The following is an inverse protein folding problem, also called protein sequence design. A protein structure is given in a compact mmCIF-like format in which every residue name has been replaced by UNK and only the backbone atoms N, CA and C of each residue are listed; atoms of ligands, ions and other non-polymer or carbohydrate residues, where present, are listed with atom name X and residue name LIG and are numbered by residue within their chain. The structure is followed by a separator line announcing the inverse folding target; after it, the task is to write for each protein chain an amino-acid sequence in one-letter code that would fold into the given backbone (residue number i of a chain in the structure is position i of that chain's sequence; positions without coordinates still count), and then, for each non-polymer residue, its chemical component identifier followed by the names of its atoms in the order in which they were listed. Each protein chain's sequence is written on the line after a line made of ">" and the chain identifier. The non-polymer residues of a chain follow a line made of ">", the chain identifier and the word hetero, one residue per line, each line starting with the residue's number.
data_IF_297695219500
#
_entry.id   IF_297695219500
#
_cell.length_a   1.000
_cell.length_b   1.000
_cell.length_c   1.000
_cell.angle_alpha   90.00
_cell.angle_beta   90.00
_cell.angle_gamma   90.00
#
_symmetry.space_group_name_H-M   'P 1'
#
loop_
_entity.id
_entity.type
_entity.pdbx_description
1 polymer ?
#
# COMPACT_ATOMS: atom_id res chain seq x y z
N UNK A 1 -17.88 -37.83 11.48
CA UNK A 1 -16.26 -38.00 11.68
C UNK A 1 -15.33 -37.33 11.04
N UNK A 2 -15.74 -37.26 9.42
CA UNK A 2 -15.13 -36.78 8.42
C UNK A 2 -15.30 -35.21 8.49
N UNK A 3 -16.29 -34.58 8.83
CA UNK A 3 -16.46 -33.45 8.88
C UNK A 3 -16.07 -32.98 10.24
N UNK A 4 -15.88 -33.05 11.20
CA UNK A 4 -15.41 -32.98 12.18
C UNK A 4 -13.64 -33.06 12.38
N UNK A 5 -13.41 -33.69 11.32
CA UNK A 5 -12.24 -33.84 11.12
C UNK A 5 -11.62 -32.56 10.45
N UNK A 6 -12.52 -32.40 8.90
CA UNK A 6 -12.31 -31.04 8.05
C UNK A 6 -12.35 -29.96 9.09
N UNK A 7 -13.48 -29.85 9.49
CA UNK A 7 -12.82 -28.65 10.64
C UNK A 7 -12.19 -28.41 11.39
N UNK A 8 -11.56 -29.44 11.84
CA UNK A 8 -10.06 -29.22 12.79
C UNK A 8 -9.33 -28.85 11.92
N UNK A 9 -9.08 -29.56 10.61
CA UNK A 9 -7.89 -29.15 9.43
C UNK A 9 -8.05 -28.19 9.43
N UNK A 10 -9.13 -27.23 9.15
CA UNK A 10 -9.46 -25.89 8.79
C UNK A 10 -9.19 -24.73 9.85
N UNK A 11 -9.54 -25.16 11.22
CA UNK A 11 -8.93 -24.22 12.36
C UNK A 11 -7.42 -24.50 12.76
N UNK A 12 -6.99 -25.09 12.35
CA UNK A 12 -5.53 -25.48 12.42
C UNK A 12 -4.85 -24.44 11.32
N UNK A 13 -5.08 -24.85 10.00
CA UNK A 13 -4.67 -23.97 8.68
C UNK A 13 -4.29 -22.48 9.25
N UNK A 14 -5.91 -21.95 9.36
CA UNK A 14 -6.31 -20.42 9.66
C UNK A 14 -5.10 -20.28 11.11
N UNK A 15 -5.40 -20.73 11.43
CA UNK A 15 -4.41 -20.36 13.52
C UNK A 15 -2.51 -20.49 12.74
N UNK A 16 -2.34 -21.31 11.68
CA UNK A 16 -0.81 -21.19 11.61
C UNK A 16 -0.55 -19.98 10.75
N UNK A 17 -1.75 -19.40 9.68
CA UNK A 17 -1.82 -18.27 8.84
C UNK A 17 -1.91 -17.11 9.42
N UNK A 18 -3.09 -17.05 10.28
CA UNK A 18 -2.87 -15.95 10.91
C UNK A 18 -1.39 -15.75 12.27
N UNK A 19 -1.15 -17.05 12.74
CA UNK A 19 0.35 -16.61 13.24
C UNK A 19 1.42 -15.91 12.22
N UNK A 20 1.97 -16.62 11.10
CA UNK A 20 2.72 -16.55 10.37
C UNK A 20 2.73 -14.65 9.39
N UNK A 21 1.11 -14.33 9.28
CA UNK A 21 0.80 -12.82 9.15
C UNK A 21 1.56 -12.09 10.34
N UNK A 22 1.65 -12.62 11.66
CA UNK A 22 1.59 -11.49 12.52
C UNK A 22 3.36 -11.45 13.37
N UNK A 23 4.07 -12.37 12.43
CA UNK A 23 5.25 -13.01 12.54
C UNK A 23 6.12 -12.43 12.02
N UNK A 24 5.08 -11.67 10.40
CA UNK A 24 5.80 -10.73 9.24
C UNK A 24 5.25 -9.70 9.61
N UNK A 25 4.23 -9.09 10.04
CA UNK A 25 4.00 -8.02 10.44
C UNK A 25 5.44 -7.43 11.55
N UNK A 26 5.66 -8.25 12.57
CA UNK A 26 6.64 -7.80 13.51
C UNK A 26 7.88 -7.67 12.78
N UNK A 27 8.09 -8.27 11.72
CA UNK A 27 9.63 -8.75 10.94
C UNK A 27 9.65 -6.86 10.32
N UNK A 28 8.90 -7.14 9.62
CA UNK A 28 8.82 -5.27 8.82
C UNK A 28 8.97 -4.29 9.76
N UNK A 29 8.25 -3.99 10.69
CA UNK A 29 8.57 -3.09 11.25
C UNK A 29 9.45 -2.95 11.89
N UNK A 30 10.29 -4.10 12.32
CA UNK A 30 11.65 -3.51 12.68
C UNK A 30 13.04 -3.30 11.79
N UNK A 31 12.33 -4.00 10.15
CA UNK A 31 13.12 -3.40 8.77
C UNK A 31 12.90 -1.71 8.93
N UNK A 32 11.56 -1.10 8.90
CA UNK A 32 11.06 0.14 8.71
C UNK A 32 12.04 1.18 9.55
N UNK A 33 12.44 0.85 11.03
CA UNK A 33 12.37 1.38 11.81
C UNK A 33 14.28 1.03 11.59
N UNK A 34 15.01 0.50 10.87
CA UNK A 34 16.53 0.29 10.65
C UNK A 34 16.59 1.38 9.05
N UNK A 35 15.41 1.10 8.73
CA UNK A 35 15.96 1.78 7.07
C UNK A 35 15.69 3.31 7.51
N UNK A 36 14.81 3.66 8.64
CA UNK A 36 14.32 4.87 8.91
C UNK A 36 15.71 5.33 9.06
N UNK A 37 16.67 4.45 10.01
CA UNK A 37 17.70 5.79 11.01
C UNK A 37 19.05 5.94 9.55
N UNK A 38 18.81 5.01 8.65
CA UNK A 38 19.65 5.32 6.97
C UNK A 38 19.49 6.61 6.15
N UNK A 39 17.79 6.79 6.63
CA UNK A 39 17.71 7.55 5.96
C UNK A 39 18.20 9.41 5.85
N UNK A 40 18.58 10.30 5.00
CA UNK A 40 19.48 11.14 5.22
C UNK A 40 18.57 12.56 6.02
N UNK A 41 19.38 13.36 6.26
CA UNK A 41 18.27 14.57 7.26
C UNK A 41 17.29 14.85 6.68
N UNK A 42 15.89 15.00 7.11
CA UNK A 42 14.51 15.03 6.39
C UNK A 42 14.37 16.47 7.24
N UNK A 43 13.91 17.40 6.62
CA UNK A 43 13.04 18.72 6.49
C UNK A 43 11.39 18.02 7.23
N UNK A 44 10.72 18.63 8.03
CA UNK A 44 9.30 18.34 8.45
C UNK A 44 8.29 19.44 7.42
N UNK A 45 7.04 18.70 6.42
CA UNK A 45 6.33 19.58 5.96
C UNK A 45 5.37 19.98 7.14
N UNK A 46 5.30 21.63 6.73
CA UNK A 46 4.25 21.66 7.19
C UNK A 46 3.15 22.41 6.29
N UNK A 47 3.49 22.84 5.44
CA UNK A 47 2.57 23.50 4.38
C UNK A 47 1.57 22.34 4.20
N UNK A 48 0.40 23.20 4.29
CA UNK A 48 -0.56 22.21 3.99
C UNK A 48 -0.88 21.82 2.24
N UNK A 49 -0.72 22.94 1.31
CA UNK A 49 -0.45 22.75 -0.12
C UNK A 49 0.73 21.31 -0.71
N UNK A 50 1.64 21.38 -0.25
CA UNK A 50 2.92 20.27 -0.24
C UNK A 50 2.31 19.08 0.48
N UNK A 51 1.35 19.01 1.46
CA UNK A 51 1.00 17.72 1.89
C UNK A 51 0.20 17.20 0.80
N UNK A 52 -0.98 18.06 0.53
CA UNK A 52 -1.94 18.08 -0.75
C UNK A 52 -0.65 17.26 -1.46
N UNK A 53 -0.14 17.70 -2.33
CA UNK A 53 0.54 17.44 -3.62
C UNK A 53 1.25 15.64 -3.02
N UNK A 54 1.68 15.64 -1.76
CA UNK A 54 2.60 14.43 -1.37
C UNK A 54 1.29 13.37 -1.48
N UNK A 55 0.13 13.90 -0.90
CA UNK A 55 -1.20 12.79 -0.68
C UNK A 55 -1.40 12.63 -1.97
N UNK A 56 -1.67 13.40 -2.95
CA UNK A 56 -1.89 13.19 -4.11
C UNK A 56 -1.36 12.43 -5.36
N UNK A 57 0.20 12.75 -5.26
CA UNK A 57 1.17 11.80 -5.69
C UNK A 57 1.27 10.18 -5.21
N UNK A 58 1.26 10.17 -4.17
CA UNK A 58 1.61 8.89 -3.16
C UNK A 58 0.32 8.31 -3.75
N UNK A 59 -1.20 8.63 -3.33
CA UNK A 59 -2.05 8.17 -3.88
C UNK A 59 -2.82 7.17 -5.55
N UNK A 60 -2.01 7.87 -6.32
CA UNK A 60 -1.79 7.59 -7.50
C UNK A 60 -3.50 6.78 -8.47
N UNK A 61 -4.30 6.38 -7.49
CA UNK A 61 -5.33 5.90 -8.05
C UNK A 61 -6.46 6.67 -8.09
N UNK A 62 -7.07 7.45 -9.18
CA UNK A 62 -8.15 8.38 -8.90
C UNK A 62 -9.43 7.81 -8.57
N UNK A 63 -10.12 9.11 -7.87
CA UNK A 63 -11.33 8.86 -7.46
C UNK A 63 -12.38 7.54 -8.12
N UNK A 64 -12.42 7.33 -8.94
CA UNK A 64 -13.18 6.53 -9.73
C UNK A 64 -12.78 4.92 -9.55
N UNK A 65 -11.73 4.34 -9.60
CA UNK A 65 -10.73 3.24 -9.16
C UNK A 65 -11.28 3.13 -8.14
N UNK A 66 -11.16 4.02 -6.75
CA UNK A 66 -11.57 3.32 -5.45
C UNK A 66 -13.13 3.75 -5.46
N UNK A 67 -14.11 4.48 -6.13
CA UNK A 67 -15.28 3.85 -6.28
C UNK A 67 -15.64 2.67 -6.32
N UNK A 68 -14.87 1.96 -7.60
CA UNK A 68 -15.02 1.01 -8.45
C UNK A 68 -14.48 -0.64 -6.64
N UNK A 69 -13.50 -0.51 -6.40
CA UNK A 69 -12.92 -1.66 -5.41
C UNK A 69 -14.26 -1.26 -4.72
N UNK A 70 -14.31 -0.07 -4.12
CA UNK A 70 -15.35 -0.24 -2.77
C UNK A 70 -17.08 -0.75 -3.49
N UNK A 71 -17.45 -0.58 -4.65
CA UNK A 71 -18.31 -1.52 -5.05
C UNK A 71 -18.30 -2.43 -4.96
N UNK A 72 -16.86 -3.32 -5.94
CA UNK A 72 -17.01 -4.67 -5.58
C UNK A 72 -16.55 -5.27 -4.18
N UNK A 73 -16.04 -4.70 -3.21
CA UNK A 73 -16.03 -4.90 -2.13
C UNK A 73 -17.39 -4.56 -1.35
N UNK A 74 -18.11 -4.16 -1.56
CA UNK A 74 -19.53 -4.18 -0.55
C UNK A 74 -20.52 -5.45 -1.54
N UNK A 75 -20.11 -5.63 -2.97
CA UNK A 75 -20.78 -7.12 -3.89
C UNK A 75 -20.44 -8.32 -3.42
N UNK A 76 -18.88 -8.24 -3.43
CA UNK A 76 -18.43 -9.60 -2.67
C UNK A 76 -19.39 -9.47 -1.00
N UNK A 77 -19.29 -8.97 -0.35
CA UNK A 77 -19.72 -8.91 0.95
C UNK A 77 -21.09 -9.33 0.65
N UNK A 78 -21.79 -8.82 -0.40
CA UNK A 78 -23.30 -9.30 -0.14
C UNK A 78 -23.67 -11.03 -0.68
N UNK A 79 -22.92 -11.41 -1.61
CA UNK A 79 -22.48 -13.00 -2.02
C UNK A 79 -22.18 -13.73 -0.81
N UNK A 80 -21.03 -13.68 0.06
CA UNK A 80 -20.56 -14.48 0.74
C UNK A 80 -21.86 -14.46 2.05
N UNK A 81 -22.74 -12.90 2.25
CA UNK A 81 -24.08 -12.99 3.09
C UNK A 81 -25.13 -13.59 2.28
N UNK A 82 -25.11 -14.19 1.22
CA UNK A 82 -25.71 -15.33 0.51
C UNK A 82 -25.92 -16.35 0.60
N UNK A 83 -24.34 -16.80 0.04
CA UNK A 83 -23.57 -17.71 0.82
C UNK A 83 -23.81 -18.14 2.14
N UNK A 84 -23.47 -17.73 2.85
CA UNK A 84 -24.02 -17.97 3.99
C UNK A 84 -25.13 -18.56 4.47
N UNK A 85 -26.20 -18.16 4.25
CA UNK A 85 -27.60 -18.40 4.68
C UNK A 85 -27.38 -19.76 3.79
N UNK A 86 -27.30 -20.23 2.55
CA UNK A 86 -26.60 -21.37 2.05
C UNK A 86 -25.96 -22.47 2.67
N UNK A 87 -25.03 -22.18 2.89
CA UNK A 87 -24.08 -23.02 3.86
C UNK A 87 -24.81 -23.40 5.15
N UNK A 88 -25.52 -22.16 5.74
CA UNK A 88 -26.43 -22.64 6.94
C UNK A 88 -27.48 -23.79 6.76
N UNK A 89 -28.68 -23.52 5.84
CA UNK A 89 -29.16 -24.08 5.60
C UNK A 89 -28.55 -25.71 4.98
N UNK A 90 -27.58 -26.03 4.73
CA UNK A 90 -26.69 -26.83 4.25
C UNK A 90 -26.33 -27.47 5.47
N UNK A 91 -25.64 -27.00 6.31
CA UNK A 91 -25.59 -27.69 7.49
C UNK A 91 -26.54 -28.13 8.54
N UNK A 92 -28.12 -27.45 8.92
CA UNK A 92 -28.79 -27.44 9.41
C UNK A 92 -29.65 -28.91 8.48
N UNK A 93 -29.14 -29.43 7.60
CA UNK A 93 -29.62 -30.62 6.62
C UNK A 93 -28.71 -31.54 6.85
N UNK A 94 -27.29 -31.30 7.33
CA UNK A 94 -26.04 -31.77 7.02
C UNK A 94 -25.40 -32.42 5.47
N UNK A 95 -25.88 -31.51 4.62
CA UNK A 95 -25.07 -31.83 3.59
C UNK A 95 -23.67 -31.12 3.46
N UNK A 96 -22.83 -31.62 2.21
CA UNK A 96 -21.56 -31.48 1.97
C UNK A 96 -21.58 -29.90 2.10
N UNK A 97 -19.96 -29.29 2.81
CA UNK A 97 -19.85 -27.62 3.10
C UNK A 97 -18.80 -27.29 2.09
N UNK A 98 -18.82 -26.42 0.98
CA UNK A 98 -18.06 -26.09 -0.03
C UNK A 98 -17.16 -24.42 0.92
N UNK A 99 -16.27 -25.05 1.77
CA UNK A 99 -15.47 -24.03 2.43
C UNK A 99 -14.42 -23.21 1.11
N UNK A 100 -13.90 -23.91 0.25
CA UNK A 100 -12.87 -23.30 -0.13
C UNK A 100 -13.97 -21.93 -0.84
N UNK A 101 -14.84 -21.93 -1.73
CA UNK A 101 -15.19 -20.60 -2.36
C UNK A 101 -15.56 -19.71 -1.21
N UNK A 102 -15.98 -19.77 -0.11
CA UNK A 102 -16.08 -18.91 1.29
C UNK A 102 -14.89 -18.73 1.21
N UNK A 103 -13.99 -19.49 1.35
CA UNK A 103 -12.67 -18.68 1.82
C UNK A 103 -11.92 -17.81 0.87
N UNK A 104 -11.91 -18.24 -0.37
CA UNK A 104 -11.46 -17.17 -1.97
C UNK A 104 -11.70 -15.82 -1.35
N UNK A 105 -13.57 -15.64 -0.98
CA UNK A 105 -14.10 -14.68 -0.89
C UNK A 105 -13.46 -13.98 0.07
N UNK A 106 -13.26 -14.31 1.39
CA UNK A 106 -12.37 -14.05 2.65
C UNK A 106 -11.23 -13.26 2.61
N UNK A 107 -10.27 -13.57 1.85
CA UNK A 107 -9.24 -13.58 1.19
C UNK A 107 -9.04 -12.36 0.58
N UNK A 108 -10.19 -12.20 -0.25
CA UNK A 108 -10.09 -10.95 -1.26
C UNK A 108 -10.57 -9.94 -1.16
N UNK A 109 -11.87 -9.85 0.11
CA UNK A 109 -12.23 -8.83 0.99
C UNK A 109 -11.23 -8.77 1.88
N UNK A 110 -10.31 -8.86 2.18
CA UNK A 110 -9.29 -8.61 3.18
C UNK A 110 -8.08 -8.25 2.62
N UNK A 111 -8.00 -8.27 1.56
CA UNK A 111 -7.10 -7.44 0.77
C UNK A 111 -7.60 -6.12 0.63
N UNK A 112 -9.01 -6.34 0.03
CA UNK A 112 -9.18 -4.82 -0.34
C UNK A 112 -9.49 -4.03 0.90
N UNK A 113 -9.72 -4.26 2.07
CA UNK A 113 -9.85 -4.32 3.25
C UNK A 113 -8.83 -3.22 3.79
N UNK A 114 -7.67 -4.04 3.62
CA UNK A 114 -6.47 -3.37 3.85
C UNK A 114 -5.82 -2.52 3.23
N UNK A 115 -6.06 -2.51 1.69
CA UNK A 115 -6.14 -1.67 0.16
C UNK A 115 -6.76 0.03 0.94
N UNK A 116 -7.99 -0.45 1.23
CA UNK A 116 -8.70 1.08 1.95
C UNK A 116 -8.37 1.80 3.05
N UNK A 117 -8.12 0.41 3.84
CA UNK A 117 -7.36 1.11 5.56
C UNK A 117 -6.08 1.74 5.18
N UNK A 118 -4.97 1.48 4.30
CA UNK A 118 -4.02 2.00 4.07
C UNK A 118 -4.10 3.29 3.10
N UNK A 119 -5.18 3.62 2.43
CA UNK A 119 -5.59 4.94 1.93
C UNK A 119 -6.14 5.78 2.79
N UNK A 120 -6.78 5.15 3.48
CA UNK A 120 -7.47 6.08 4.91
C UNK A 120 -6.47 6.31 5.52
N UNK A 121 -5.57 5.61 6.05
CA UNK A 121 -4.48 5.80 7.06
C UNK A 121 -3.29 7.03 6.34
N UNK A 122 -3.33 6.95 5.10
CA UNK A 122 -2.07 7.68 4.02
C UNK A 122 -2.76 9.55 4.48
N UNK A 123 -4.01 9.43 3.93
CA UNK A 123 -4.95 10.80 4.04
C UNK A 123 -4.71 11.34 5.38
N UNK A 124 -5.28 10.57 6.69
CA UNK A 124 -5.37 11.23 8.02
C UNK A 124 -3.57 11.48 8.44
N UNK A 125 -2.67 10.48 7.79
CA UNK A 125 -1.20 11.21 7.98
C UNK A 125 -0.95 12.27 7.38
N UNK A 126 -1.31 12.81 5.63
CA UNK A 126 -0.74 13.35 5.09
C UNK A 126 -1.79 14.75 5.65
N UNK A 127 -2.55 14.72 6.50
CA UNK A 127 -3.49 15.81 7.16
C UNK A 127 -3.40 16.39 8.33
N UNK A 128 -2.69 15.39 9.24
CA UNK A 128 -2.51 15.44 10.94
C UNK A 128 -1.45 15.30 10.87
N UNK A 129 -0.64 13.87 10.76
CA UNK A 129 0.16 13.14 11.33
C UNK A 129 1.73 13.85 10.72
N UNK A 130 2.85 13.01 10.82
CA UNK A 130 3.85 13.30 10.50
C UNK A 130 4.54 13.37 9.61
N UNK A 131 4.96 14.02 8.39
CA UNK A 131 5.42 13.82 6.96
C UNK A 131 6.58 14.71 6.97
N UNK A 132 7.70 14.03 6.60
CA UNK A 132 9.01 14.82 6.28
C UNK A 132 9.32 14.45 4.97
N UNK A 133 9.88 15.35 4.74
CA UNK A 133 10.49 14.91 3.22
C UNK A 133 12.32 15.57 2.81
N UNK A 134 13.02 15.06 1.82
CA UNK A 134 14.75 16.00 1.57
C UNK A 134 13.87 15.71 -0.05
N UNK A 135 14.81 16.87 -0.53
CA UNK A 135 15.62 16.86 -1.85
C UNK A 135 16.71 15.85 -2.48
N UNK A 136 16.64 14.98 -3.08
CA UNK A 136 17.65 14.13 -3.19
C UNK A 136 17.73 13.43 -4.84
N UNK A 137 18.84 13.19 -4.98
CA UNK A 137 19.70 12.58 -6.06
C UNK A 137 19.38 11.62 -6.23
N UNK A 138 18.55 10.76 -7.74
CA UNK A 138 18.38 9.50 -7.79
C UNK A 138 19.98 9.24 -8.79
N UNK A 139 20.71 8.31 -8.35
CA UNK A 139 22.00 7.87 -9.15
C UNK A 139 21.55 6.68 -10.26
N UNK A 140 20.93 6.12 -10.06
CA UNK A 140 20.36 5.17 -10.58
C UNK A 140 18.97 4.38 -10.73
N UNK A 141 18.11 3.99 -12.17
CA UNK A 141 16.98 3.62 -12.06
C UNK A 141 17.16 1.94 -11.97
N UNK A 142 16.84 1.62 -10.95
CA UNK A 142 16.72 0.11 -11.39
C UNK A 142 15.50 -0.39 -11.51
N UNK A 143 15.45 -1.73 -12.80
CA UNK A 143 14.03 -2.32 -13.12
C UNK A 143 14.49 -3.90 -12.64
N UNK A 144 12.79 -4.32 -12.24
CA UNK A 144 12.76 -5.28 -12.29
C UNK A 144 12.21 -6.48 -12.91
N UNK A 145 12.21 -7.12 -13.52
CA UNK A 145 11.61 -8.25 -14.49
C UNK A 145 9.77 -8.49 -13.72
N UNK A 146 9.79 -8.30 -12.59
CA UNK A 146 8.62 -8.80 -11.95
C UNK A 146 8.37 -7.54 -10.84
N UNK A 147 8.32 -6.07 -10.69
CA UNK A 147 8.70 -5.04 -9.77
C UNK A 147 8.47 -3.75 -10.21
N UNK A 148 7.91 -3.00 -9.66
CA UNK A 148 7.77 -1.59 -9.57
C UNK A 148 9.42 -1.21 -9.87
N UNK A 149 9.76 -0.05 -10.77
CA UNK A 149 10.97 0.32 -10.90
C UNK A 149 11.45 0.89 -9.59
N UNK A 150 12.67 0.73 -9.26
CA UNK A 150 13.72 1.33 -8.11
C UNK A 150 14.70 2.39 -8.29
N UNK A 151 14.11 3.21 -7.18
CA UNK A 151 15.17 4.93 -7.37
C UNK A 151 15.91 4.50 -6.39
N UNK A 152 17.50 4.62 -7.17
CA UNK A 152 18.91 4.62 -5.61
C UNK A 152 19.35 5.82 -5.49
N UNK A 153 19.36 6.11 -3.83
CA UNK A 153 20.01 7.44 -3.57
C UNK A 153 20.94 7.11 -2.84
N UNK A 154 21.64 8.42 -2.49
CA UNK A 154 22.78 8.05 -1.56
C UNK A 154 21.77 8.24 0.04
N UNK A 155 22.32 6.92 0.65
CA UNK A 155 21.28 7.29 2.53
C UNK A 155 22.77 7.43 2.93
N UNK A 156 22.74 7.79 4.45
CA UNK A 156 24.15 8.20 5.37
C UNK A 156 25.35 7.29 5.50
N UNK A 157 25.21 6.11 5.58
CA UNK A 157 25.59 5.10 5.66
C UNK A 157 26.17 4.30 4.42
N UNK A 158 25.17 3.90 3.50
CA UNK A 158 24.95 2.92 1.64
C UNK A 158 23.72 3.65 1.27
N UNK A 159 24.17 3.16 0.37
CA UNK A 159 22.80 3.28 -0.85
C UNK A 159 21.21 2.77 -0.67
N UNK A 160 20.72 3.43 -0.64
CA UNK A 160 19.02 3.00 -0.27
C UNK A 160 18.35 2.95 -2.14
N UNK A 161 17.57 2.14 -1.87
CA UNK A 161 16.80 1.30 -2.97
C UNK A 161 15.14 1.80 -2.36
N UNK A 162 14.39 2.61 -3.28
CA UNK A 162 13.07 2.99 -3.38
C UNK A 162 12.22 3.23 -4.23
N UNK A 163 11.04 2.50 -3.96
CA UNK A 163 10.32 2.34 -5.17
C UNK A 163 9.74 3.47 -6.01
N UNK A 164 9.75 3.02 -7.45
CA UNK A 164 9.30 4.57 -8.23
C UNK A 164 7.82 4.02 -8.49
N UNK A 165 7.06 5.25 -8.68
CA UNK A 165 5.10 4.97 -9.28
C UNK A 165 6.13 4.45 -10.75
N UNK A 166 5.06 3.93 -11.24
CA UNK A 166 4.89 3.40 -12.63
C UNK A 166 4.99 4.61 -13.68
N UNK A 167 5.65 5.06 -14.64
CA UNK A 167 5.21 6.34 -15.16
C UNK A 167 6.25 7.27 -14.72
N UNK A 168 6.81 7.36 -13.06
CA UNK A 168 7.72 8.69 -12.85
C UNK A 168 9.16 8.56 -13.46
N UNK A 169 9.46 7.60 -13.68
CA UNK A 169 11.05 7.82 -14.17
C UNK A 169 10.98 9.02 -15.54
N UNK A 170 10.10 9.40 -15.98
CA UNK A 170 10.13 10.27 -16.95
C UNK A 170 10.47 11.81 -16.21
N UNK A 171 9.39 12.34 -15.12
CA UNK A 171 9.27 13.71 -14.17
C UNK A 171 10.51 13.61 -14.04
N UNK A 172 11.36 12.65 -13.37
CA UNK A 172 12.73 12.61 -12.85
C UNK A 172 13.48 13.30 -13.79
N UNK A 173 14.06 12.30 -14.96
CA UNK A 173 14.58 12.48 -15.71
C UNK A 173 14.46 14.08 -16.84
N UNK A 174 13.54 14.41 -16.83
CA UNK A 174 13.02 16.22 -17.16
C UNK A 174 13.66 17.23 -16.19
N UNK A 175 13.87 16.63 -14.73
CA UNK A 175 14.10 17.14 -13.56
C UNK A 175 15.50 17.24 -13.17
N UNK A 176 16.34 16.49 -14.42
CA UNK A 176 17.80 16.36 -13.75
C UNK A 176 18.18 15.39 -12.61
N UNK A 177 17.06 14.07 -12.92
CA UNK A 177 16.91 13.27 -11.51
C UNK A 177 16.93 13.32 -10.25
N UNK A 178 16.61 14.92 -9.99
CA UNK A 178 16.06 15.28 -8.64
C UNK A 178 14.90 14.47 -8.20
N UNK A 179 14.33 13.96 -7.06
CA UNK A 179 13.54 13.71 -6.20
C UNK A 179 12.98 14.23 -5.18
N UNK A 180 12.02 14.52 -5.00
CA UNK A 180 11.32 14.50 -3.40
C UNK A 180 11.26 13.07 -2.75
N UNK A 181 12.11 12.98 -1.70
CA UNK A 181 12.28 11.94 -0.97
C UNK A 181 11.19 12.17 -0.12
N UNK A 182 9.97 11.30 0.29
CA UNK A 182 9.01 11.57 1.42
C UNK A 182 8.92 10.38 2.23
N UNK A 183 9.03 10.84 3.39
CA UNK A 183 8.81 9.43 4.63
C UNK A 183 7.45 10.12 5.35
N UNK A 184 6.72 8.85 5.68
CA UNK A 184 5.25 9.10 6.37
C UNK A 184 5.68 8.35 8.00
N UNK A 185 5.09 8.83 8.73
CA UNK A 185 5.26 8.69 10.09
C UNK A 185 4.68 6.91 10.16
N UNK A 186 4.18 6.11 9.33
CA UNK A 186 3.74 4.85 9.53
C UNK A 186 5.02 4.31 8.86
N UNK A 187 6.18 4.58 8.60
CA UNK A 187 7.34 3.82 8.28
C UNK A 187 7.06 4.14 6.62
N UNK A 188 6.16 4.06 5.67
CA UNK A 188 6.29 4.43 4.43
C UNK A 188 7.13 5.19 3.50
N UNK A 189 7.85 4.86 2.37
CA UNK A 189 8.45 6.14 2.22
C UNK A 189 8.46 6.18 0.24
N UNK A 190 8.78 7.17 -0.21
CA UNK A 190 8.27 7.12 -1.74
C UNK A 190 8.74 8.06 -2.01
N UNK A 191 9.75 8.00 -3.65
CA UNK A 191 10.36 9.16 -4.26
C UNK A 191 9.34 9.28 -4.79
N UNK A 192 8.89 10.92 -5.03
CA UNK A 192 7.53 11.43 -5.46
C UNK A 192 8.53 12.91 -6.46
N UNK A 193 7.89 13.20 -7.63
CA UNK A 193 8.57 14.33 -8.76
C UNK A 193 8.69 15.76 -7.27
N UNK A 194 9.22 16.83 -7.71
CA UNK A 194 9.16 18.14 -7.11
C UNK A 194 8.10 18.59 -7.77
N UNK A 195 7.37 19.95 -6.50
CA UNK A 195 6.80 19.95 -6.97
C UNK A 195 6.85 21.39 -7.59
N UNK A 196 6.09 21.94 -8.67
CA UNK A 196 7.17 22.50 -9.45
C UNK A 196 6.06 24.01 -8.27
N UNK A 197 7.37 24.91 -8.70
CA UNK A 197 7.02 26.37 -8.13
C UNK A 197 5.70 27.16 -8.78
N UNK A 198 5.22 27.77 -8.23
CA UNK A 198 3.86 28.63 -8.46
C UNK A 198 3.50 29.32 -9.60
N UNK A 199 4.89 29.91 -9.78
CA UNK A 199 5.56 30.67 -11.11
C UNK A 199 5.69 30.52 -12.55
N UNK A 200 5.75 28.50 -11.97
CA UNK A 200 6.44 27.72 -13.57
C UNK A 200 4.75 27.43 -14.29
N UNK A 201 3.96 27.39 -13.86
CA UNK A 201 1.95 26.29 -13.87
C UNK A 201 1.80 27.77 -15.15
N UNK A 202 2.33 28.72 -15.56
CA UNK A 202 1.91 29.33 -17.05
C UNK A 202 3.10 29.29 -18.09
N UNK A 203 4.07 28.55 -18.27
CA UNK A 203 4.76 28.84 -19.44
C UNK A 203 5.02 27.63 -20.22
N UNK A 204 4.22 27.18 -21.31
CA UNK A 204 4.35 26.37 -22.45
C UNK A 204 3.33 24.85 -22.48
N UNK A 205 2.49 25.32 -22.65
CA UNK A 205 1.50 24.75 -24.15
C UNK A 205 1.26 25.75 -25.20
N UNK A 206 2.66 25.52 -25.96
CA UNK A 206 2.53 26.09 -27.17
C UNK A 206 2.11 24.52 -28.16
#
# INVERSE_FOLDING_TARGET
>A
MENLKAIIVFLLFWSIAIWCVRVVKRKHKKQIMKFSEELPEMELVTDEEERKYIYQSINGSGKFLTVLIVFVFLFNLWIMADEMKIIWKQWMNGLELDFWTFSGFGIMDWIIAEYLSTKIERKRICESGVVKKKIVHIKSYEKFDYGWPEGVIDGKERELRIDLSPDAEKPFKQDGDMAMLVWLENGENSLLPRMKPKDESNVGEE
#
